data_IF_869358060022
#
_entry.id   IF_869358060022
#
_cell.length_a   1.000
_cell.length_b   1.000
_cell.length_c   1.000
_cell.angle_alpha   90.00
_cell.angle_beta   90.00
_cell.angle_gamma   90.00
#
_symmetry.space_group_name_H-M   'P 1'
#
loop_
_entity.id
_entity.type
_entity.pdbx_description
1 polymer ?
#
# COMPACT_ATOMS: atom_id res chain seq x y z
N UNK A 1 3.80 32.02 17.43
CA UNK A 1 4.77 31.07 18.40
C UNK A 1 5.89 30.27 17.98
N UNK A 2 6.81 30.48 17.63
CA UNK A 2 7.81 29.86 16.00
C UNK A 2 8.43 28.70 17.00
N UNK A 3 8.04 27.73 15.91
CA UNK A 3 8.78 26.43 16.57
C UNK A 3 10.21 26.11 16.31
N UNK A 4 10.67 26.98 15.49
CA UNK A 4 12.15 27.43 15.65
C UNK A 4 12.65 27.85 16.69
N UNK A 5 12.20 28.76 17.25
CA UNK A 5 12.26 29.19 18.77
C UNK A 5 12.35 28.08 19.94
N UNK A 6 11.49 27.33 19.96
CA UNK A 6 11.20 26.43 21.12
C UNK A 6 12.05 25.27 21.00
N UNK A 7 12.60 24.84 19.44
CA UNK A 7 13.66 23.81 19.42
C UNK A 7 15.27 23.60 20.35
N UNK A 8 15.58 24.95 20.35
CA UNK A 8 17.00 24.84 21.24
C UNK A 8 16.56 24.38 23.20
N UNK A 9 15.22 24.62 23.83
CA UNK A 9 15.12 24.70 24.90
C UNK A 9 14.61 22.93 25.19
N UNK A 10 14.59 21.86 24.27
CA UNK A 10 14.38 21.06 23.66
C UNK A 10 15.52 19.91 24.34
N UNK A 11 16.73 20.05 23.79
CA UNK A 11 17.70 19.88 23.76
C UNK A 11 18.20 19.28 22.78
N UNK A 12 19.48 18.80 22.20
CA UNK A 12 19.64 18.28 21.32
C UNK A 12 19.59 16.67 20.58
N UNK A 13 19.40 16.38 19.65
CA UNK A 13 19.29 14.78 18.58
C UNK A 13 20.64 14.03 19.68
N UNK A 14 20.06 13.71 21.20
CA UNK A 14 21.02 12.97 22.01
C UNK A 14 21.48 10.98 21.54
N UNK A 15 22.10 10.71 21.98
CA UNK A 15 22.46 9.04 21.62
C UNK A 15 21.67 8.09 22.44
N UNK A 16 20.66 8.36 23.02
CA UNK A 16 19.62 7.88 23.16
C UNK A 16 18.52 7.64 21.70
N UNK A 17 18.39 9.20 21.68
CA UNK A 17 17.22 9.19 20.29
C UNK A 17 17.95 8.48 19.20
N UNK A 18 19.26 8.50 18.57
CA UNK A 18 19.80 7.86 18.32
C UNK A 18 19.79 6.32 18.12
N UNK A 19 20.15 5.91 19.49
CA UNK A 19 19.91 4.41 19.72
C UNK A 19 18.43 3.89 19.24
N UNK A 20 17.51 4.68 19.25
CA UNK A 20 16.17 4.40 19.79
C UNK A 20 15.78 4.26 18.08
N UNK A 21 16.37 5.28 17.38
CA UNK A 21 16.19 5.58 15.63
C UNK A 21 16.78 4.33 14.73
N UNK A 22 17.58 4.05 15.47
CA UNK A 22 18.50 2.73 14.85
C UNK A 22 18.15 1.59 15.03
N UNK A 23 17.82 0.90 16.34
CA UNK A 23 17.32 0.02 16.94
C UNK A 23 15.73 -0.69 16.91
N UNK A 24 15.08 0.75 16.43
CA UNK A 24 13.88 0.35 17.08
C UNK A 24 12.66 1.11 16.13
N UNK A 25 13.11 2.18 15.42
CA UNK A 25 12.62 3.14 14.49
C UNK A 25 12.75 2.62 12.98
N UNK A 26 13.54 2.52 12.72
CA UNK A 26 14.29 1.74 11.47
C UNK A 26 14.03 0.33 10.69
N UNK A 27 14.29 -0.50 11.97
CA UNK A 27 13.78 -1.89 12.07
C UNK A 27 12.32 -2.16 11.79
N UNK A 28 11.20 -1.22 12.75
CA UNK A 28 10.55 -1.48 12.60
C UNK A 28 9.31 -0.72 10.92
N UNK A 29 9.95 0.22 10.86
CA UNK A 29 9.18 1.58 9.44
C UNK A 29 9.56 0.63 8.30
N UNK A 30 11.15 0.23 7.83
CA UNK A 30 11.83 -0.15 6.84
C UNK A 30 10.93 -1.36 6.05
N UNK A 31 10.69 -2.28 6.56
CA UNK A 31 10.34 -2.97 6.43
C UNK A 31 8.40 -2.95 5.57
N UNK A 32 7.55 -2.00 7.23
CA UNK A 32 6.16 -1.51 6.55
C UNK A 32 6.15 -0.79 5.19
N UNK A 33 7.27 -0.07 4.99
CA UNK A 33 7.65 0.94 3.47
C UNK A 33 7.42 -0.30 2.44
N UNK A 34 8.53 -1.19 2.84
CA UNK A 34 8.45 -2.86 1.56
C UNK A 34 7.31 -3.10 1.40
N UNK A 35 6.19 -3.05 2.63
CA UNK A 35 5.26 -3.49 2.12
C UNK A 35 4.19 -3.09 2.11
N UNK A 36 3.72 -1.52 1.96
CA UNK A 36 3.11 -0.45 1.39
C UNK A 36 3.38 -0.81 0.23
N UNK A 37 4.80 -0.64 -0.57
CA UNK A 37 4.57 -0.81 -1.89
C UNK A 37 4.45 -1.90 -2.51
N UNK A 38 4.06 -3.20 -2.08
CA UNK A 38 3.07 -3.93 -2.74
C UNK A 38 1.82 -3.87 -3.27
N UNK A 39 0.94 -2.97 -2.40
CA UNK A 39 -0.12 -1.83 -2.20
C UNK A 39 -0.42 -1.60 -3.58
N UNK A 40 0.92 -1.26 -4.28
CA UNK A 40 1.02 -0.18 -5.54
C UNK A 40 0.50 -1.31 -7.00
N UNK A 41 1.34 -2.57 -7.06
CA UNK A 41 1.26 -3.40 -7.76
C UNK A 41 -0.14 -4.13 -7.53
N UNK A 42 -0.79 -4.43 -6.63
CA UNK A 42 -1.99 -4.91 -6.17
C UNK A 42 -3.46 -4.36 -6.73
N UNK A 43 -2.61 -2.35 -6.73
CA UNK A 43 -3.86 -2.10 -7.59
C UNK A 43 -4.08 -2.17 -8.57
N UNK A 44 -3.10 -2.54 -9.79
CA UNK A 44 -3.41 -2.83 -10.69
C UNK A 44 -4.34 -4.07 -10.88
N UNK A 45 -5.74 -3.94 -11.35
CA UNK A 45 -6.17 -5.33 -11.72
C UNK A 45 -6.19 -5.43 -13.20
N UNK A 46 -6.17 -6.77 -13.62
CA UNK A 46 -5.62 -6.92 -15.14
C UNK A 46 -7.33 -6.33 -15.68
N UNK A 47 -7.47 -6.42 -17.12
CA UNK A 47 -8.64 -6.41 -17.96
C UNK A 47 -8.73 -8.13 -18.22
N UNK A 48 -8.88 -8.85 -17.04
CA UNK A 48 -9.45 -10.26 -17.27
C UNK A 48 -10.52 -10.48 -16.93
N UNK A 49 -11.74 -11.35 -17.50
CA UNK A 49 -12.41 -12.29 -17.16
C UNK A 49 -12.48 -13.28 -16.86
N UNK A 50 -13.12 -14.20 -15.63
CA UNK A 50 -12.73 -15.34 -15.39
C UNK A 50 -13.90 -15.72 -16.22
N UNK A 51 -13.45 -17.31 -16.86
CA UNK A 51 -14.11 -18.08 -17.71
C UNK A 51 -15.15 -19.01 -16.54
N UNK A 52 -16.52 -18.60 -16.70
CA UNK A 52 -17.21 -18.93 -16.05
C UNK A 52 -18.18 -20.03 -16.50
N UNK A 53 -18.48 -21.70 -16.72
CA UNK A 53 -18.80 -22.49 -17.57
C UNK A 53 -20.22 -22.46 -17.56
N UNK A 54 -21.35 -22.06 -16.68
CA UNK A 54 -22.70 -21.54 -16.40
C UNK A 54 -22.74 -20.63 -17.79
N UNK A 55 -22.19 -19.73 -18.47
CA UNK A 55 -22.12 -18.63 -19.34
C UNK A 55 -21.52 -19.21 -21.17
N UNK A 56 -21.36 -20.62 -20.89
CA UNK A 56 -21.03 -21.13 -22.28
C UNK A 56 -22.49 -20.71 -23.08
N UNK A 57 -23.28 -21.53 -22.62
CA UNK A 57 -24.50 -21.18 -23.53
C UNK A 57 -24.83 -20.05 -23.99
N UNK A 58 -23.82 -19.25 -23.46
CA UNK A 58 -24.15 -17.54 -23.77
C UNK A 58 -22.97 -16.96 -24.92
N UNK A 59 -22.39 -18.00 -25.23
CA UNK A 59 -20.76 -17.75 -26.05
C UNK A 59 -21.68 -17.50 -27.59
N UNK A 60 -22.73 -17.32 -27.70
CA UNK A 60 -23.08 -16.66 -29.44
C UNK A 60 -23.50 -14.98 -28.69
N UNK A 61 -23.74 -14.04 -27.77
CA UNK A 61 -23.67 -13.65 -26.90
C UNK A 61 -22.56 -12.66 -27.16
N UNK A 62 -22.79 -11.15 -26.94
CA UNK A 62 -21.86 -10.00 -26.67
C UNK A 62 -20.93 -10.45 -25.42
N UNK A 63 -19.40 -10.29 -24.99
CA UNK A 63 -18.75 -10.58 -23.76
C UNK A 63 -19.79 -9.59 -22.56
N UNK A 64 -19.86 -8.34 -23.34
CA UNK A 64 -20.48 -7.58 -22.19
C UNK A 64 -21.78 -7.73 -21.66
N UNK A 65 -22.68 -8.34 -22.45
CA UNK A 65 -24.02 -9.40 -22.02
C UNK A 65 -23.59 -10.33 -21.21
N UNK A 66 -23.30 -11.03 -21.48
CA UNK A 66 -22.07 -12.03 -20.36
C UNK A 66 -21.76 -10.97 -18.99
N UNK A 67 -21.52 -10.48 -19.19
CA UNK A 67 -20.95 -9.82 -17.76
C UNK A 67 -21.86 -8.79 -17.30
N UNK A 68 -23.00 -8.48 -17.79
CA UNK A 68 -24.01 -8.08 -17.11
C UNK A 68 -25.34 -8.72 -16.54
N UNK A 69 -24.59 -9.75 -17.05
CA UNK A 69 -25.96 -10.78 -15.65
C UNK A 69 -25.46 -11.46 -14.35
N UNK A 70 -24.01 -11.43 -14.05
CA UNK A 70 -23.39 -11.77 -12.58
C UNK A 70 -23.56 -10.31 -11.82
#
# INVERSE_FOLDING_TARGET
>A
MDLDAILPDVGEFGSYQQLLLWFVLLPGVLPCGFHAYNQLFMAAKPEHWCHVPQLDALANYSTDFAKNIR
#
